data_IF_004693593081
#
_entry.id   IF_004693593081
#
_cell.length_a   1.000
_cell.length_b   1.000
_cell.length_c   1.000
_cell.angle_alpha   90.00
_cell.angle_beta   90.00
_cell.angle_gamma   90.00
#
_symmetry.space_group_name_H-M   'P 1'
#
loop_
_entity.id
_entity.type
_entity.pdbx_description
1 polymer ?
#
# COMPACT_ATOMS: atom_id res chain seq x y z
N UNK A 1 -17.88 -22.44 -47.93
CA UNK A 1 -18.16 -21.13 -46.90
C UNK A 1 -16.99 -21.50 -45.52
N UNK A 2 -15.72 -21.56 -45.58
CA UNK A 2 -15.04 -22.19 -44.18
C UNK A 2 -15.54 -20.73 -43.19
N UNK A 3 -16.21 -21.15 -42.22
CA UNK A 3 -15.94 -20.83 -40.88
C UNK A 3 -14.66 -20.91 -40.18
N UNK A 4 -14.21 -19.85 -39.76
CA UNK A 4 -13.01 -19.81 -38.40
C UNK A 4 -12.61 -18.98 -38.07
N UNK A 5 -13.13 -19.34 -36.57
CA UNK A 5 -12.99 -19.08 -35.37
C UNK A 5 -12.16 -17.98 -34.96
N UNK A 6 -12.53 -16.71 -34.67
CA UNK A 6 -11.56 -16.02 -33.79
C UNK A 6 -11.32 -16.73 -32.42
N UNK A 7 -10.27 -17.50 -32.11
CA UNK A 7 -9.89 -17.67 -30.69
C UNK A 7 -9.38 -16.33 -30.15
N UNK A 8 -9.76 -15.65 -29.49
CA UNK A 8 -9.41 -14.74 -28.31
C UNK A 8 -8.56 -15.62 -27.01
N UNK A 9 -7.34 -15.66 -26.83
CA UNK A 9 -6.23 -16.18 -25.83
C UNK A 9 -6.70 -15.01 -25.04
N UNK A 10 -7.57 -14.65 -24.31
CA UNK A 10 -7.65 -14.04 -23.38
C UNK A 10 -6.21 -14.65 -22.32
N UNK A 11 -4.68 -13.73 -22.89
CA UNK A 11 -3.82 -13.77 -21.52
C UNK A 11 -4.18 -13.72 -20.05
N UNK A 12 -4.35 -14.71 -19.33
CA UNK A 12 -4.54 -13.85 -17.66
C UNK A 12 -2.90 -13.82 -17.32
N UNK A 13 -2.45 -12.86 -17.65
CA UNK A 13 -1.69 -12.12 -16.99
C UNK A 13 -1.12 -12.47 -15.55
N UNK A 14 -1.18 -13.59 -14.96
CA UNK A 14 -1.06 -13.43 -13.23
C UNK A 14 0.10 -12.79 -12.82
N UNK A 15 -0.44 -11.38 -12.42
CA UNK A 15 0.38 -10.50 -11.52
C UNK A 15 0.83 -11.17 -10.76
N UNK A 16 2.37 -11.11 -10.61
CA UNK A 16 3.15 -11.43 -9.29
C UNK A 16 2.92 -10.89 -8.18
N UNK A 17 2.59 -12.21 -7.25
CA UNK A 17 2.13 -11.46 -5.81
C UNK A 17 3.41 -10.07 -4.95
N UNK A 18 3.13 -9.49 -4.07
CA UNK A 18 4.51 -9.01 -3.78
C UNK A 18 5.26 -9.31 -2.58
N UNK A 19 6.25 -9.27 -2.63
CA UNK A 19 7.15 -9.68 -1.68
C UNK A 19 6.65 -10.01 -0.56
N UNK A 20 6.73 -11.57 0.49
CA UNK A 20 6.01 -11.77 1.84
C UNK A 20 7.61 -11.83 2.97
N UNK A 21 9.00 -11.01 2.55
CA UNK A 21 9.92 -11.50 3.27
C UNK A 21 9.62 -10.46 4.16
N UNK A 22 8.92 -9.52 4.28
CA UNK A 22 8.51 -8.37 5.54
C UNK A 22 7.31 -8.61 5.81
N UNK A 23 6.47 -9.36 6.09
CA UNK A 23 4.83 -9.68 6.50
C UNK A 23 4.89 -9.93 8.20
N UNK A 24 6.45 -10.36 8.71
CA UNK A 24 6.54 -10.66 9.87
C UNK A 24 7.45 -9.19 10.64
N UNK A 25 7.37 -8.02 9.95
CA UNK A 25 7.48 -6.89 10.83
C UNK A 25 6.48 -6.44 11.98
N UNK A 26 7.53 -5.50 13.35
CA UNK A 26 6.36 -5.47 14.36
C UNK A 26 5.78 -4.17 13.74
N UNK A 27 4.55 -4.32 12.93
CA UNK A 27 3.89 -3.18 12.87
C UNK A 27 3.54 -2.21 14.02
N UNK A 28 3.03 -2.74 15.56
CA UNK A 28 3.13 -1.64 16.64
C UNK A 28 4.04 -1.26 17.14
N UNK A 29 5.39 -1.74 17.17
CA UNK A 29 6.46 -1.44 17.61
C UNK A 29 6.94 0.13 16.43
N UNK A 30 6.86 -0.31 15.53
CA UNK A 30 6.76 0.87 14.29
C UNK A 30 6.09 2.09 15.07
N UNK A 31 4.42 1.33 14.87
CA UNK A 31 3.36 2.71 14.86
C UNK A 31 3.41 3.16 16.59
N UNK A 32 4.12 2.72 17.85
CA UNK A 32 3.83 3.65 18.72
C UNK A 32 5.34 4.06 19.07
N UNK A 33 6.46 3.70 17.91
CA UNK A 33 7.42 4.62 18.52
C UNK A 33 7.85 5.81 17.73
N UNK A 34 7.50 7.00 18.56
CA UNK A 34 7.68 8.30 17.30
C UNK A 34 8.97 7.89 15.84
N UNK A 35 10.01 7.35 16.27
CA UNK A 35 10.78 8.19 15.89
C UNK A 35 11.10 7.15 14.95
N UNK A 36 10.88 5.80 14.96
CA UNK A 36 10.96 4.74 13.93
C UNK A 36 9.64 5.61 13.06
N UNK A 37 8.41 5.47 13.42
CA UNK A 37 7.58 6.17 12.62
C UNK A 37 7.52 6.93 11.51
N UNK A 38 8.63 8.50 11.64
CA UNK A 38 8.66 9.80 11.42
C UNK A 38 9.79 9.16 10.14
N UNK A 39 10.87 8.02 10.49
CA UNK A 39 11.55 7.51 9.42
C UNK A 39 10.76 7.24 8.18
N UNK A 40 9.74 6.05 8.76
CA UNK A 40 9.17 5.36 7.67
C UNK A 40 8.41 6.43 6.34
N UNK A 41 7.69 7.98 7.70
CA UNK A 41 7.36 8.54 6.51
C UNK A 41 7.96 9.54 6.14
N UNK A 42 9.23 9.85 6.23
CA UNK A 42 10.51 10.24 5.72
C UNK A 42 11.12 9.73 4.26
N UNK A 43 10.82 8.24 4.11
CA UNK A 43 11.18 7.59 3.18
C UNK A 43 10.05 7.50 2.37
N UNK A 44 8.86 7.33 2.51
CA UNK A 44 7.69 7.86 1.46
C UNK A 44 7.39 8.80 1.14
N UNK A 45 7.43 10.17 1.77
CA UNK A 45 7.45 11.31 1.49
C UNK A 45 8.74 11.90 0.39
N UNK A 46 9.88 11.12 0.51
CA UNK A 46 11.30 11.54 -0.14
C UNK A 46 11.40 10.93 -1.43
N UNK A 47 11.50 11.49 -2.36
CA UNK A 47 11.93 11.23 -4.00
C UNK A 47 12.75 10.27 -4.43
N UNK A 48 13.80 10.25 -3.28
CA UNK A 48 14.66 8.80 -3.07
C UNK A 48 14.52 8.13 -1.94
N UNK A 49 15.68 7.14 -1.96
CA UNK A 49 15.39 6.00 -1.29
C UNK A 49 16.16 6.46 0.30
N UNK A 50 16.85 6.89 0.24
CA UNK A 50 18.22 7.33 1.12
C UNK A 50 18.17 7.26 2.61
N UNK A 51 17.50 7.49 2.79
CA UNK A 51 16.81 7.56 4.41
C UNK A 51 15.94 5.62 4.52
N UNK A 52 15.84 5.42 3.16
CA UNK A 52 14.68 4.29 3.54
C UNK A 52 15.58 3.09 4.18
N UNK A 53 14.81 1.87 5.27
CA UNK A 53 15.04 1.11 5.18
C UNK A 53 14.86 -0.20 4.16
N UNK A 54 15.18 -1.66 3.99
CA UNK A 54 14.98 -2.38 2.91
C UNK A 54 13.51 -2.67 2.65
N UNK A 55 12.90 -2.77 3.67
CA UNK A 55 11.31 -2.92 4.00
C UNK A 55 10.49 -1.71 3.74
N UNK A 56 10.44 -0.71 4.27
CA UNK A 56 10.24 0.89 3.63
C UNK A 56 10.67 1.12 2.22
N UNK A 57 11.53 0.99 1.57
CA UNK A 57 11.51 0.90 0.04
C UNK A 57 10.86 0.13 -0.53
N UNK A 58 10.10 -1.12 -0.01
CA UNK A 58 9.58 -2.30 -0.62
C UNK A 58 8.19 -1.83 -0.73
N UNK A 59 7.51 -1.18 0.15
CA UNK A 59 6.79 -0.40 1.07
C UNK A 59 6.35 0.28 -0.14
N UNK A 60 7.54 1.54 -0.28
CA UNK A 60 7.33 2.90 -0.81
C UNK A 60 6.80 2.75 -2.62
N UNK A 61 7.55 1.22 -2.88
CA UNK A 61 7.57 0.80 -4.21
C UNK A 61 6.43 0.23 -4.75
N UNK A 62 5.27 -0.23 -3.66
CA UNK A 62 4.09 -1.44 -4.05
C UNK A 62 3.19 -0.12 -3.81
N UNK A 63 3.01 0.81 -3.17
CA UNK A 63 1.84 1.60 -2.74
C UNK A 63 1.05 2.04 -4.06
N UNK A 64 1.59 2.49 -4.91
CA UNK A 64 1.06 3.34 -6.17
C UNK A 64 0.59 2.00 -7.36
N UNK A 65 0.89 1.24 -7.05
CA UNK A 65 0.09 0.06 -8.15
C UNK A 65 -0.90 -0.95 -6.29
N UNK A 66 -0.44 -0.73 -5.69
CA UNK A 66 -1.82 -1.61 -4.58
C UNK A 66 -2.57 -0.25 -4.47
N UNK A 67 -2.96 1.13 -4.34
CA UNK A 67 -3.86 1.53 -4.33
C UNK A 67 -4.17 1.60 -5.86
N UNK A 68 -4.39 1.73 -7.05
CA UNK A 68 -4.93 1.44 -7.91
C UNK A 68 -5.68 0.57 -8.44
N UNK A 69 -4.78 -0.85 -8.23
CA UNK A 69 -5.12 -2.05 -7.85
C UNK A 69 -6.39 -2.89 -7.05
N UNK A 70 -6.46 -2.00 -5.90
CA UNK A 70 -6.82 -2.34 -4.82
C UNK A 70 -6.33 -3.49 -3.75
N UNK A 71 -5.04 -3.84 -3.70
CA UNK A 71 -4.26 -3.97 -3.42
C UNK A 71 -4.39 -5.58 -3.49
N UNK A 72 -4.38 -5.88 -5.32
CA UNK A 72 -5.16 -7.31 -6.09
C UNK A 72 -3.43 -8.41 -5.62
N UNK A 73 -2.45 -7.99 -5.60
CA UNK A 73 -1.27 -8.22 -5.41
C UNK A 73 -0.62 -8.92 -3.71
N UNK A 74 -1.81 -8.55 -3.39
CA UNK A 74 -1.34 -8.68 -1.58
C UNK A 74 -1.77 -9.61 -1.42
N UNK A 75 -1.20 -10.18 -0.12
CA UNK A 75 -1.62 -11.60 0.74
C UNK A 75 -2.73 -10.83 1.92
N UNK A 76 -2.82 -11.35 2.31
CA UNK A 76 -4.46 -11.47 4.08
C UNK A 76 -3.34 -10.48 5.20
N UNK A 77 -1.81 -11.37 5.42
CA UNK A 77 -1.37 -10.18 6.48
C UNK A 77 -0.94 -8.83 6.16
N UNK A 78 -0.56 -8.89 4.52
CA UNK A 78 -0.07 -7.24 4.05
C UNK A 78 -1.33 -6.55 4.25
N UNK A 79 -2.82 -6.75 3.50
CA UNK A 79 -4.23 -6.26 3.55
C UNK A 79 -4.73 -5.55 4.85
N UNK A 80 -4.35 -6.51 6.08
CA UNK A 80 -4.40 -6.39 7.27
C UNK A 80 -3.67 -5.41 7.86
N UNK A 81 -2.27 -5.64 7.78
CA UNK A 81 -1.66 -4.92 8.20
C UNK A 81 -1.48 -2.86 7.57
N UNK A 82 -1.67 -3.42 6.14
CA UNK A 82 -2.05 -2.29 5.52
C UNK A 82 -3.45 -1.47 6.24
N UNK A 83 -4.38 -1.86 6.78
CA UNK A 83 -5.54 -1.50 7.14
C UNK A 83 -5.09 -1.42 8.69
N UNK A 84 -4.64 -1.65 9.31
CA UNK A 84 -3.88 -1.05 10.70
C UNK A 84 -3.40 -0.19 10.64
N UNK A 85 -2.52 0.37 9.52
CA UNK A 85 -1.35 1.05 9.64
C UNK A 85 -2.49 2.53 9.02
N UNK A 86 -3.08 2.37 8.02
CA UNK A 86 -4.23 3.20 7.17
C UNK A 86 -5.22 4.04 8.42
N UNK A 87 -5.62 2.85 9.42
CA UNK A 87 -6.67 3.44 10.39
C UNK A 87 -5.95 4.15 11.06
N UNK A 88 -4.52 3.67 12.33
CA UNK A 88 -3.92 4.53 12.96
C UNK A 88 -3.69 5.83 12.81
N UNK A 89 -2.84 5.89 11.07
CA UNK A 89 -2.52 7.20 11.35
C UNK A 89 -3.97 7.90 10.42
N UNK A 90 -5.03 7.47 10.31
CA UNK A 90 -6.01 8.70 10.44
C UNK A 90 -6.55 9.05 11.46
N UNK A 91 -6.54 8.42 12.65
CA UNK A 91 -7.14 8.55 13.65
C UNK A 91 -5.98 9.15 14.78
N UNK A 92 -4.51 8.72 14.81
CA UNK A 92 -3.35 8.95 15.67
C UNK A 92 -2.53 9.95 15.31
N UNK A 93 -2.43 10.11 14.01
CA UNK A 93 -1.07 10.57 13.46
C UNK A 93 -1.67 11.73 12.08
N UNK A 94 -2.84 12.33 12.36
CA UNK A 94 -3.42 13.06 11.24
C UNK A 94 -1.79 13.51 10.38
N UNK A 95 -1.45 14.10 10.90
CA UNK A 95 -0.73 15.13 10.65
C UNK A 95 0.63 14.42 9.56
N UNK A 96 0.65 13.01 9.77
CA UNK A 96 1.67 11.97 8.81
C UNK A 96 0.60 11.42 7.91
N UNK A 97 -0.87 11.82 8.09
CA UNK A 97 -1.22 10.58 7.00
C UNK A 97 -1.71 11.73 6.06
N UNK A 98 -2.54 12.82 6.60
CA UNK A 98 -2.56 14.11 5.22
C UNK A 98 -1.43 13.99 4.04
N UNK A 99 -0.23 14.70 4.33
CA UNK A 99 0.79 14.35 3.39
C UNK A 99 1.33 13.27 2.55
N UNK A 100 0.72 12.27 3.31
CA UNK A 100 0.73 10.46 2.48
C UNK A 100 -0.39 10.38 1.47
N UNK A 101 -1.43 10.77 1.45
CA UNK A 101 -2.28 11.02 0.97
C UNK A 101 -2.48 11.69 -0.10
N UNK A 102 -2.07 12.97 -0.05
CA UNK A 102 -1.78 13.79 -0.58
C UNK A 102 -0.83 13.35 -2.18
N UNK A 103 0.18 12.80 -1.79
CA UNK A 103 1.27 12.51 -2.35
C UNK A 103 1.10 10.94 -3.34
N UNK A 104 -0.01 10.11 -2.40
CA UNK A 104 -0.30 8.81 -3.50
C UNK A 104 -1.41 9.16 -3.76
N UNK A 105 -2.85 9.31 -3.17
CA UNK A 105 -4.27 9.23 -3.71
C UNK A 105 -4.36 11.04 -3.58
N UNK A 106 -4.23 11.83 -4.03
CA UNK A 106 -5.12 13.19 -4.01
C UNK A 106 -6.46 13.28 -4.44
N UNK A 107 -6.82 12.83 -4.43
CA UNK A 107 -8.64 12.10 -5.13
C UNK A 107 -9.44 11.46 -3.82
N UNK A 108 -8.78 10.98 -3.35
CA UNK A 108 -8.87 10.03 -1.97
C UNK A 108 -9.88 8.82 -2.56
N UNK A 109 -8.87 8.19 -3.54
CA UNK A 109 -10.26 7.13 -4.57
C UNK A 109 -10.49 6.56 -3.19
N UNK A 110 -9.00 5.52 -2.95
CA UNK A 110 -8.94 4.66 -1.98
C UNK A 110 -9.90 4.79 -0.89
N UNK A 111 -9.80 5.97 -0.21
CA UNK A 111 -10.77 5.50 0.71
C UNK A 111 -11.90 5.65 0.68
N UNK A 112 -12.95 6.40 0.06
CA UNK A 112 -13.57 6.26 -0.86
C UNK A 112 -14.44 5.19 -1.37
N UNK A 113 -13.69 4.20 -1.94
CA UNK A 113 -13.99 2.41 -2.23
C UNK A 113 -14.08 1.62 -0.61
N UNK A 114 -13.39 1.94 0.32
CA UNK A 114 -13.25 1.80 1.58
C UNK A 114 -13.25 2.35 3.10
N UNK A 115 -14.48 2.59 3.14
CA UNK A 115 -15.24 3.79 4.18
C UNK A 115 -15.23 3.10 5.46
N UNK A 116 -14.98 1.51 5.80
CA UNK A 116 -14.87 0.91 6.77
C UNK A 116 -13.65 1.57 7.58
N UNK A 117 -12.82 2.18 6.84
CA UNK A 117 -11.43 2.32 7.30
C UNK A 117 -11.24 3.92 8.08
N UNK A 118 -12.10 4.53 7.42
CA UNK A 118 -12.35 5.99 8.31
C UNK A 118 -13.65 5.60 9.64
N UNK A 119 -14.17 4.54 9.97
CA UNK A 119 -15.16 4.21 11.35
C UNK A 119 -13.78 3.26 12.13
N UNK A 120 -13.78 3.50 13.23
CA UNK A 120 -13.10 2.88 14.33
C UNK A 120 -13.60 1.77 14.78
#
# INVERSE_FOLDING_TARGET
MQALTLVLFALVASAAAYTTKYDNIDLDEILNNERLLKKYHECLMSDSDASCTPDGKELKVSIPDALVTDCSKCNEKQKEGSNKVIRFLIQKKEDLWKPLQAKYDPEGTYLKKHPELLSA
#
